data_IF_626289474687
#
_entry.id   IF_626289474687
#
_cell.length_a   1.000
_cell.length_b   1.000
_cell.length_c   1.000
_cell.angle_alpha   90.00
_cell.angle_beta   90.00
_cell.angle_gamma   90.00
#
_symmetry.space_group_name_H-M   'P 1'
#
loop_
_entity.id
_entity.type
_entity.pdbx_description
1 polymer ?
#
# COMPACT_ATOMS: atom_id res chain seq x y z
N UNK A 1 18.99 -39.46 -55.92
CA UNK A 1 17.44 -40.14 -55.85
C UNK A 1 17.20 -40.68 -55.22
N UNK A 2 16.27 -40.31 -54.25
CA UNK A 2 15.18 -39.46 -53.88
C UNK A 2 15.24 -39.20 -52.15
N UNK A 3 15.17 -37.83 -51.90
CA UNK A 3 14.93 -37.06 -50.90
C UNK A 3 13.33 -36.94 -50.61
N UNK A 4 13.08 -37.13 -49.30
CA UNK A 4 11.81 -37.31 -49.23
C UNK A 4 10.99 -37.76 -47.41
N UNK A 5 10.88 -36.94 -47.25
CA UNK A 5 9.63 -37.01 -45.60
C UNK A 5 10.64 -36.99 -44.22
N UNK A 6 11.06 -35.51 -44.22
CA UNK A 6 10.22 -34.50 -43.87
C UNK A 6 9.81 -34.50 -42.33
N UNK A 7 9.92 -34.04 -41.39
CA UNK A 7 9.17 -33.66 -40.05
C UNK A 7 8.17 -34.86 -39.41
N UNK A 8 8.88 -35.79 -38.59
CA UNK A 8 7.85 -35.91 -37.60
C UNK A 8 7.38 -35.11 -37.03
N UNK A 9 5.94 -34.76 -36.44
CA UNK A 9 5.27 -33.60 -35.41
C UNK A 9 5.99 -33.83 -33.87
N UNK A 10 6.13 -32.73 -33.68
CA UNK A 10 6.83 -32.37 -32.36
C UNK A 10 4.96 -32.59 -31.75
N UNK A 11 5.15 -33.39 -30.81
CA UNK A 11 3.89 -33.77 -29.95
C UNK A 11 3.96 -32.36 -28.81
N UNK A 12 3.34 -31.68 -29.32
CA UNK A 12 3.00 -30.68 -28.59
C UNK A 12 1.90 -30.55 -27.83
N UNK A 13 2.53 -30.65 -26.38
CA UNK A 13 1.72 -31.27 -24.89
C UNK A 13 0.49 -30.20 -25.39
N UNK A 14 -0.85 -30.73 -26.37
CA UNK A 14 -2.03 -30.04 -25.72
C UNK A 14 -2.57 -29.30 -24.14
N UNK A 15 -2.56 -28.26 -24.12
CA UNK A 15 -3.03 -27.84 -22.46
C UNK A 15 -4.49 -27.96 -22.68
N UNK A 16 -5.16 -29.62 -22.80
CA UNK A 16 -6.27 -29.35 -22.50
C UNK A 16 -7.04 -28.46 -21.09
N UNK A 17 -7.98 -28.31 -21.84
CA UNK A 17 -8.71 -27.18 -20.34
C UNK A 17 -9.61 -27.74 -19.98
N UNK A 18 -9.50 -28.37 -18.79
CA UNK A 18 -9.95 -29.43 -17.71
C UNK A 18 -9.96 -29.09 -16.37
N UNK A 19 -9.97 -28.21 -16.06
CA UNK A 19 -10.48 -27.94 -14.34
C UNK A 19 -11.12 -27.25 -14.25
N UNK A 20 -12.70 -26.82 -14.30
CA UNK A 20 -13.59 -25.73 -13.61
C UNK A 20 -14.02 -26.31 -11.98
N UNK A 21 -14.72 -25.88 -11.08
CA UNK A 21 -14.52 -24.37 -11.22
C UNK A 21 -13.89 -24.27 -9.57
N UNK A 22 -12.45 -24.47 -8.82
CA UNK A 22 -12.52 -23.72 -7.39
C UNK A 22 -12.65 -22.63 -7.17
N UNK A 23 -13.75 -21.81 -6.87
CA UNK A 23 -14.45 -21.22 -5.79
C UNK A 23 -14.44 -19.81 -6.42
N UNK A 24 -15.51 -18.97 -7.03
CA UNK A 24 -15.09 -17.52 -7.74
C UNK A 24 -14.40 -16.94 -6.89
N UNK A 25 -15.04 -17.00 -5.25
CA UNK A 25 -14.17 -15.97 -4.46
C UNK A 25 -12.30 -16.52 -4.09
N UNK A 26 -11.94 -17.22 -4.32
CA UNK A 26 -10.36 -17.73 -4.30
C UNK A 26 -9.47 -17.33 -5.45
N UNK A 27 -10.65 -17.11 -6.87
CA UNK A 27 -10.04 -16.37 -7.69
C UNK A 27 -10.03 -14.82 -7.97
N UNK A 28 -10.47 -14.71 -7.23
CA UNK A 28 -11.06 -12.91 -7.24
C UNK A 28 -9.80 -12.09 -5.86
N UNK A 29 -9.53 -13.34 -5.21
CA UNK A 29 -8.55 -12.62 -3.77
C UNK A 29 -6.92 -13.13 -4.71
N UNK A 30 -6.26 -12.27 -5.30
CA UNK A 30 -4.89 -12.36 -6.00
C UNK A 30 -4.19 -11.66 -5.13
N UNK A 31 -4.47 -12.33 -3.58
CA UNK A 31 -3.70 -11.97 -2.44
C UNK A 31 -2.32 -12.85 -2.27
N UNK A 32 -1.79 -13.09 -3.41
CA UNK A 32 -0.44 -13.62 -3.70
C UNK A 32 0.63 -12.77 -4.00
N UNK A 33 0.15 -11.55 -4.54
CA UNK A 33 1.49 -10.72 -5.11
C UNK A 33 1.94 -9.63 -4.33
N UNK A 34 1.75 -9.41 -2.83
CA UNK A 34 2.40 -8.14 -1.85
C UNK A 34 3.23 -9.70 -1.05
N UNK A 35 4.71 -8.93 -0.78
CA UNK A 35 4.55 -9.51 0.81
C UNK A 35 3.56 -9.15 1.60
N UNK A 36 3.04 -10.09 2.54
CA UNK A 36 2.57 -11.01 3.38
C UNK A 36 2.09 -9.25 4.60
N UNK A 37 3.46 -9.27 5.07
CA UNK A 37 3.35 -8.13 5.80
C UNK A 37 2.65 -6.59 5.30
N UNK A 38 3.45 -6.75 4.17
CA UNK A 38 2.39 -5.35 3.72
C UNK A 38 0.68 -4.99 3.55
N UNK A 39 0.65 -6.21 3.51
CA UNK A 39 -1.17 -6.43 3.47
C UNK A 39 -1.77 -6.22 4.71
N UNK A 40 -1.17 -7.03 5.55
CA UNK A 40 -1.05 -6.41 7.57
C UNK A 40 -1.22 -5.51 7.40
N UNK A 41 -0.18 -4.51 6.71
CA UNK A 41 0.05 -2.99 7.35
C UNK A 41 -1.41 -2.32 7.19
N UNK A 42 -1.30 -2.43 6.07
CA UNK A 42 -2.73 -2.09 5.50
C UNK A 42 -4.07 -2.02 5.76
N UNK A 43 -4.55 -3.56 6.03
CA UNK A 43 -5.36 -3.59 7.06
C UNK A 43 -5.53 -3.24 8.09
N UNK A 44 -4.46 -3.02 8.88
CA UNK A 44 -4.24 -2.53 10.00
C UNK A 44 -4.25 -1.03 9.99
N UNK A 45 -3.83 -0.23 9.59
CA UNK A 45 -4.20 1.26 8.82
C UNK A 45 -5.68 1.28 8.63
N UNK A 46 -6.05 0.42 8.15
CA UNK A 46 -7.68 1.03 7.97
C UNK A 46 -8.61 0.37 8.85
N UNK A 47 -8.56 -0.80 9.88
CA UNK A 47 -8.73 -0.78 11.25
C UNK A 47 -8.85 0.01 11.89
N UNK A 48 -7.53 0.70 12.16
CA UNK A 48 -7.26 2.18 13.21
C UNK A 48 -7.84 2.66 12.72
N UNK A 49 -7.85 3.53 11.67
CA UNK A 49 -8.58 4.57 11.11
C UNK A 49 -9.94 4.64 10.92
N UNK A 50 -10.28 3.42 10.97
CA UNK A 50 -12.00 3.75 11.01
C UNK A 50 -12.15 3.30 12.88
N UNK A 51 -11.60 2.80 13.80
CA UNK A 51 -11.33 2.91 15.25
C UNK A 51 -11.51 4.44 15.39
N UNK A 52 -10.44 4.82 15.04
CA UNK A 52 -10.67 6.71 15.27
C UNK A 52 -11.59 7.45 14.90
N UNK A 53 -12.37 6.81 13.89
CA UNK A 53 -13.87 7.69 13.04
C UNK A 53 -15.11 7.27 14.00
N UNK A 54 -15.02 6.01 14.83
CA UNK A 54 -16.02 5.52 15.68
C UNK A 54 -16.27 6.12 17.04
N UNK A 55 -14.61 6.33 17.70
CA UNK A 55 -13.79 6.65 18.61
C UNK A 55 -14.89 8.04 18.20
N UNK A 56 -14.64 9.09 17.59
CA UNK A 56 -15.04 10.32 17.33
C UNK A 56 -16.74 10.47 17.53
N UNK A 57 -17.14 9.44 16.38
CA UNK A 57 -18.73 9.47 16.23
C UNK A 57 -19.38 9.50 17.93
N UNK A 58 -18.92 8.68 18.12
CA UNK A 58 -19.28 8.28 20.05
C UNK A 58 -19.08 9.78 20.86
N UNK A 59 -18.30 11.07 20.38
CA UNK A 59 -18.20 11.29 21.25
C UNK A 59 -19.29 12.43 20.94
N UNK A 60 -20.04 12.35 21.98
CA UNK A 60 -21.76 13.30 21.47
C UNK A 60 -21.67 14.93 22.34
N UNK A 61 -20.39 15.15 22.94
CA UNK A 61 -20.44 16.47 23.79
C UNK A 61 -18.99 17.40 23.72
N UNK A 62 -19.50 18.57 22.99
CA UNK A 62 -18.11 19.16 22.41
C UNK A 62 -18.32 20.63 22.80
N UNK A 63 -17.48 21.03 23.40
CA UNK A 63 -17.43 23.08 23.91
C UNK A 63 -16.95 23.27 23.16
N UNK A 64 -16.07 23.01 22.41
CA UNK A 64 -15.26 23.90 20.60
C UNK A 64 -15.49 22.95 19.80
N UNK A 65 -15.88 22.49 18.98
CA UNK A 65 -16.37 21.66 18.16
C UNK A 65 -15.15 22.04 17.10
N UNK A 66 -14.56 22.51 16.74
CA UNK A 66 -14.04 23.04 15.59
C UNK A 66 -12.65 22.04 15.17
N UNK A 67 -11.98 21.26 16.40
CA UNK A 67 -10.90 20.57 16.32
C UNK A 67 -11.26 18.85 16.33
N UNK A 68 -13.08 18.98 16.69
CA UNK A 68 -13.40 17.56 16.23
C UNK A 68 -13.66 17.37 14.39
N UNK A 69 -14.16 18.33 13.84
CA UNK A 69 -14.83 18.40 12.70
C UNK A 69 -13.63 18.29 11.74
N UNK A 70 -12.66 18.91 12.05
CA UNK A 70 -11.02 18.71 11.59
C UNK A 70 -10.51 17.33 11.72
N UNK A 71 -11.19 16.54 12.87
CA UNK A 71 -10.60 15.00 13.24
C UNK A 71 -11.18 14.01 11.99
N UNK A 72 -12.49 14.53 12.09
CA UNK A 72 -13.74 13.79 11.43
C UNK A 72 -13.34 13.98 9.82
N UNK A 73 -13.46 15.09 9.67
CA UNK A 73 -12.60 14.62 7.91
C UNK A 73 -11.61 13.92 7.93
N UNK A 74 -10.44 14.69 8.37
CA UNK A 74 -9.49 14.04 8.16
C UNK A 74 -9.48 12.27 8.09
N UNK A 75 -10.36 11.45 9.00
CA UNK A 75 -10.19 10.66 9.87
C UNK A 75 -11.13 9.64 8.39
N UNK A 76 -12.15 10.37 8.32
CA UNK A 76 -12.95 9.79 7.02
C UNK A 76 -12.39 9.37 5.44
N UNK A 77 -11.66 10.81 5.46
CA UNK A 77 -10.39 10.48 4.25
C UNK A 77 -9.90 9.61 4.34
N UNK A 78 -9.19 9.63 5.55
CA UNK A 78 -8.26 8.43 5.60
C UNK A 78 -8.59 6.99 5.27
N UNK A 79 -9.93 7.14 6.24
CA UNK A 79 -10.36 5.46 5.89
C UNK A 79 -10.88 5.47 4.75
N UNK A 80 -11.54 6.62 3.79
CA UNK A 80 -12.19 6.17 2.35
C UNK A 80 -10.92 5.65 1.48
N UNK A 81 -9.86 6.53 1.37
CA UNK A 81 -8.92 6.27 0.86
C UNK A 81 -8.04 5.28 1.30
N UNK A 82 -7.62 4.38 2.12
CA UNK A 82 -7.01 3.33 2.67
C UNK A 82 -7.86 2.34 2.18
N UNK A 83 -9.44 1.99 2.26
CA UNK A 83 -10.28 1.32 1.40
C UNK A 83 -9.94 1.11 0.30
N UNK A 84 -9.89 2.51 -0.41
CA UNK A 84 -9.76 2.36 -2.06
C UNK A 84 -8.67 1.49 -1.85
N UNK A 85 -7.42 2.35 -1.47
CA UNK A 85 -5.76 1.38 -1.85
C UNK A 85 -6.21 0.27 -1.87
N UNK A 86 -7.06 -0.52 -0.51
CA UNK A 86 -7.00 -2.10 -0.76
C UNK A 86 -7.78 -2.46 -2.10
N UNK A 87 -9.02 -1.94 -1.78
CA UNK A 87 -9.58 -2.42 -3.18
C UNK A 87 -8.93 -2.32 -4.66
N UNK A 88 -7.90 -1.56 -4.91
CA UNK A 88 -7.32 -1.65 -6.06
C UNK A 88 -6.31 -2.44 -6.09
N UNK A 89 -5.75 -2.37 -4.72
CA UNK A 89 -4.99 -3.95 -4.69
C UNK A 89 -5.39 -5.25 -4.75
N UNK A 90 -7.00 -5.36 -4.68
CA UNK A 90 -7.50 -6.47 -4.79
C UNK A 90 -7.89 -6.61 -5.52
N UNK A 91 -8.40 -5.82 -6.46
CA UNK A 91 -8.58 -5.76 -8.12
C UNK A 91 -7.84 -5.66 -9.09
N UNK A 92 -7.91 -6.62 -9.72
CA UNK A 92 -7.40 -6.80 -11.31
C UNK A 92 -6.48 -5.42 -11.75
N UNK A 93 -7.49 -4.23 -11.29
CA UNK A 93 -6.86 -3.06 -12.10
C UNK A 93 -5.42 -2.92 -11.67
N UNK A 94 -4.51 -3.54 -10.68
CA UNK A 94 -3.61 -2.92 -10.78
C UNK A 94 -2.80 -3.86 -11.79
N UNK A 95 -2.65 -4.87 -12.43
CA UNK A 95 -2.40 -5.52 -13.43
C UNK A 95 -2.71 -4.87 -14.53
N UNK A 96 -3.32 -3.86 -14.69
CA UNK A 96 -3.80 -2.38 -16.08
C UNK A 96 -2.87 -1.23 -15.83
N UNK A 97 -2.57 -1.48 -14.69
CA UNK A 97 -2.03 0.09 -14.51
C UNK A 97 -0.31 -0.48 -14.12
N UNK A 98 0.40 0.72 -14.50
CA UNK A 98 1.77 0.20 -14.13
C UNK A 98 2.65 0.20 -12.73
N UNK A 99 3.10 -1.35 -12.62
CA UNK A 99 2.87 -1.29 -10.81
C UNK A 99 3.91 0.00 -10.42
N UNK A 100 4.80 0.35 -10.73
CA UNK A 100 5.69 1.29 -10.25
C UNK A 100 4.95 2.84 -10.42
N UNK A 101 4.19 3.28 -11.18
CA UNK A 101 3.07 4.10 -11.14
C UNK A 101 1.99 4.34 -9.58
N UNK A 102 1.88 2.91 -9.33
CA UNK A 102 0.95 2.84 -8.10
C UNK A 102 1.51 2.42 -7.67
N UNK A 103 3.04 2.23 -7.05
CA UNK A 103 3.43 2.45 -5.82
C UNK A 103 4.37 3.72 -5.56
N UNK A 104 4.33 4.70 -6.41
CA UNK A 104 4.77 5.41 -6.67
C UNK A 104 3.55 6.53 -5.40
N UNK A 105 2.13 6.45 -6.14
CA UNK A 105 0.78 7.06 -6.11
C UNK A 105 1.06 6.49 -4.13
N UNK A 106 0.55 5.37 -4.08
CA UNK A 106 0.46 4.86 -2.48
C UNK A 106 1.65 5.40 -1.87
N UNK A 107 2.73 5.59 -1.91
CA UNK A 107 3.91 5.84 -1.21
C UNK A 107 3.13 8.15 -0.80
N UNK A 108 3.12 8.28 -1.67
CA UNK A 108 2.80 9.86 -1.78
C UNK A 108 0.89 10.22 -0.91
N UNK A 109 0.17 8.67 -1.38
CA UNK A 109 -1.12 9.17 -1.02
C UNK A 109 -0.96 8.85 0.60
N UNK A 110 -0.34 7.66 1.20
CA UNK A 110 0.10 7.12 2.53
C UNK A 110 0.78 8.15 3.84
N UNK A 111 1.69 8.71 2.47
CA UNK A 111 2.64 10.29 3.51
C UNK A 111 1.80 11.34 3.53
N UNK A 112 0.66 11.75 2.39
CA UNK A 112 -0.20 12.51 2.52
C UNK A 112 -0.76 12.95 3.77
N UNK A 113 -1.77 11.27 3.77
CA UNK A 113 -2.56 10.86 4.63
C UNK A 113 -1.96 10.81 6.27
N UNK A 114 -1.07 10.34 6.58
CA UNK A 114 -0.10 9.94 7.24
C UNK A 114 0.09 11.66 8.28
N UNK A 115 0.51 12.72 7.35
CA UNK A 115 0.77 13.93 7.47
C UNK A 115 -0.28 14.74 8.38
N UNK A 116 -1.65 15.00 7.38
CA UNK A 116 -3.25 15.28 7.84
C UNK A 116 -3.24 14.49 9.34
N UNK A 117 -3.08 13.16 8.79
CA UNK A 117 -3.62 12.48 10.79
C UNK A 117 -2.93 12.71 11.69
N UNK A 118 -1.64 13.20 11.67
CA UNK A 118 -0.41 13.21 12.59
C UNK A 118 -1.20 14.94 13.14
N UNK A 119 -1.45 15.78 11.75
CA UNK A 119 -1.82 17.51 12.24
C UNK A 119 -2.97 17.70 12.67
N UNK A 120 -4.23 16.78 12.18
CA UNK A 120 -5.54 16.77 13.08
C UNK A 120 -5.18 15.83 14.68
N UNK A 121 -4.73 14.99 14.62
CA UNK A 121 -4.59 14.27 16.03
C UNK A 121 -3.75 15.93 17.00
N UNK A 122 -2.68 16.43 16.61
CA UNK A 122 -2.17 17.59 17.38
C UNK A 122 -3.01 18.64 17.53
N UNK A 123 -4.34 18.98 17.05
CA UNK A 123 -4.90 19.84 16.61
C UNK A 123 -6.06 19.38 17.84
N UNK A 124 -6.36 18.45 17.60
CA UNK A 124 -7.23 17.64 18.42
C UNK A 124 -7.18 17.97 19.95
N UNK A 125 -5.91 17.01 20.18
CA UNK A 125 -5.24 17.23 21.93
C UNK A 125 -5.31 18.10 22.37
N UNK A 126 -4.66 19.39 21.40
CA UNK A 126 -4.92 20.72 22.00
C UNK A 126 -6.06 21.38 22.08
N UNK A 127 -7.56 20.81 21.79
CA UNK A 127 -8.50 21.34 22.43
C UNK A 127 -9.46 20.77 22.53
N UNK A 128 -8.86 19.39 23.59
CA UNK A 128 -10.03 18.59 24.27
C UNK A 128 -10.52 19.35 25.52
N UNK A 129 -11.42 18.83 26.11
CA UNK A 129 -11.93 18.55 27.33
C UNK A 129 -11.98 17.08 28.00
N UNK A 130 -11.50 17.26 28.99
CA UNK A 130 -10.54 15.83 29.43
C UNK A 130 -12.27 15.32 30.33
N UNK A 131 -12.52 14.68 28.74
CA UNK A 131 -13.90 13.57 28.82
C UNK A 131 -13.12 11.99 28.64
N UNK A 132 -13.77 11.03 28.56
CA UNK A 132 -12.85 9.89 29.17
C UNK A 132 -12.88 9.68 27.47
N UNK A 133 -14.58 9.93 26.53
CA UNK A 133 -14.40 9.37 25.23
C UNK A 133 -12.87 10.47 24.54
N UNK A 134 -12.66 11.91 25.03
CA UNK A 134 -11.87 12.00 23.70
C UNK A 134 -10.80 11.27 24.27
N UNK A 135 -10.29 11.40 25.45
CA UNK A 135 -9.20 10.42 25.79
C UNK A 135 -9.24 9.37 25.06
N UNK A 136 -9.99 8.64 24.35
CA UNK A 136 -9.72 7.48 23.73
C UNK A 136 -9.34 7.74 22.20
N UNK A 137 -10.19 8.53 22.01
CA UNK A 137 -10.00 9.24 19.97
C UNK A 137 -8.54 9.77 19.93
N UNK A 138 -8.03 10.47 21.24
CA UNK A 138 -6.69 10.78 21.08
C UNK A 138 -5.50 9.91 20.56
N UNK A 139 -5.83 8.58 21.76
CA UNK A 139 -4.92 7.40 21.86
C UNK A 139 -4.95 6.24 20.38
N UNK A 140 -6.17 6.19 20.10
CA UNK A 140 -6.44 5.86 18.86
C UNK A 140 -6.18 6.33 17.29
N UNK A 141 -6.03 7.89 17.90
CA UNK A 141 -5.55 8.99 16.88
C UNK A 141 -4.06 9.02 16.56
N UNK A 142 -3.36 9.28 17.57
CA UNK A 142 -1.78 9.07 17.47
C UNK A 142 -1.54 7.83 17.13
N UNK A 143 -2.05 6.69 17.79
CA UNK A 143 -1.65 5.37 17.00
C UNK A 143 -1.90 4.84 15.74
N UNK A 144 -2.94 5.57 15.10
CA UNK A 144 -3.29 5.40 13.90
C UNK A 144 -2.27 6.28 12.73
N UNK A 145 -1.89 7.21 13.32
CA UNK A 145 -0.51 8.42 12.50
C UNK A 145 0.56 7.71 12.81
N UNK A 146 1.08 6.88 14.01
CA UNK A 146 2.06 6.23 14.41
C UNK A 146 2.14 5.08 13.06
N UNK A 147 1.04 4.24 12.70
CA UNK A 147 0.97 3.10 12.23
C UNK A 147 1.20 3.76 10.61
N UNK A 148 0.27 4.51 9.86
CA UNK A 148 0.57 5.84 9.13
C UNK A 148 2.16 5.66 8.61
N UNK A 149 2.82 6.12 9.59
CA UNK A 149 4.35 7.11 9.35
C UNK A 149 5.33 6.07 9.42
N UNK A 150 4.86 4.47 10.04
CA UNK A 150 5.69 3.79 9.70
C UNK A 150 5.82 2.88 8.42
N UNK A 151 4.39 2.47 8.19
CA UNK A 151 4.45 2.37 6.60
C UNK A 151 4.93 3.22 5.68
N UNK A 152 5.16 4.32 6.08
CA UNK A 152 5.89 5.39 5.01
C UNK A 152 7.22 5.04 5.62
N UNK A 153 7.63 4.99 6.71
CA UNK A 153 9.32 4.89 6.66
C UNK A 153 9.49 3.23 6.08
N UNK A 154 8.73 1.98 6.20
CA UNK A 154 9.08 1.21 5.42
C UNK A 154 9.11 0.87 3.98
N UNK A 155 8.26 1.48 3.62
CA UNK A 155 8.47 1.58 1.86
C UNK A 155 9.66 2.93 1.77
N UNK A 156 9.82 3.62 2.78
CA UNK A 156 11.33 4.54 2.36
C UNK A 156 12.59 3.87 2.06
N UNK A 157 12.54 3.16 3.19
CA UNK A 157 13.43 2.05 3.75
C UNK A 157 13.89 1.37 1.97
N UNK A 158 12.75 0.61 1.97
CA UNK A 158 12.99 -0.52 0.70
C UNK A 158 12.92 0.45 -0.62
N UNK A 159 12.84 1.48 -0.63
CA UNK A 159 12.74 2.36 -1.54
C UNK A 159 14.56 2.94 -1.92
N UNK A 160 14.91 2.98 -0.69
CA UNK A 160 16.24 3.66 -0.05
C UNK A 160 17.14 2.21 -0.91
N UNK A 161 17.07 1.29 -0.12
CA UNK A 161 17.83 -0.31 -0.73
C UNK A 161 17.63 -0.03 -2.24
N UNK A 162 16.20 -0.13 -2.76
CA UNK A 162 16.35 -0.53 -4.32
C UNK A 162 17.29 1.06 -5.04
N UNK A 163 17.57 2.03 -4.22
CA UNK A 163 18.06 2.61 -5.07
C UNK A 163 19.35 2.57 -4.84
N UNK A 164 19.70 2.17 -3.54
CA UNK A 164 21.65 2.20 -3.77
C UNK A 164 21.80 0.63 -4.09
N UNK A 165 21.00 -0.11 -4.50
CA UNK A 165 21.28 -1.17 -4.90
C UNK A 165 21.80 -1.09 -6.85
N UNK A 166 21.41 -0.18 -7.10
CA UNK A 166 21.00 0.13 -8.71
C UNK A 166 22.00 1.24 -9.01
N UNK A 167 22.47 1.98 -8.23
CA UNK A 167 23.77 2.89 -8.50
C UNK A 167 25.17 1.96 -8.74
N UNK A 168 25.57 0.92 -7.87
CA UNK A 168 26.52 -0.12 -8.16
C UNK A 168 26.88 -0.13 -9.55
N UNK A 169 25.66 -0.87 -10.32
CA UNK A 169 25.01 -1.40 -11.36
C UNK A 169 26.07 -0.21 -12.43
N UNK A 170 25.49 1.15 -12.28
CA UNK A 170 26.20 2.17 -13.25
C UNK A 170 27.03 2.49 -13.15
N UNK A 171 27.96 2.02 -11.93
CA UNK A 171 29.35 2.26 -12.00
C UNK A 171 30.53 1.03 -12.79
N UNK A 172 30.11 -0.05 -12.27
CA UNK A 172 30.33 -1.00 -13.03
C UNK A 172 30.48 -1.31 -14.39
N UNK A 173 29.61 -0.75 -14.67
CA UNK A 173 29.04 -0.78 -16.33
C UNK A 173 29.90 0.10 -17.16
N UNK A 174 30.34 1.63 -16.63
CA UNK A 174 31.12 2.66 -16.54
C UNK A 174 32.41 2.57 -16.78
N UNK A 175 32.88 1.71 -15.47
CA UNK A 175 34.75 0.94 -15.32
C UNK A 175 34.28 -0.17 -16.58
N UNK A 176 34.02 -0.76 -16.95
CA UNK A 176 34.01 -2.02 -18.16
C UNK A 176 34.00 -1.25 -19.37
N UNK A 177 33.38 -0.34 -19.44
CA UNK A 177 33.15 0.32 -21.12
C UNK A 177 34.30 0.98 -21.47
N UNK A 178 35.62 1.27 -20.36
CA UNK A 178 36.44 2.04 -20.02
C UNK A 178 37.91 1.08 -20.30
N UNK A 179 37.82 -0.12 -19.95
CA UNK A 179 38.50 -0.64 -20.20
C UNK A 179 38.95 -1.13 -21.69
N UNK A 180 40.34 -0.64 -22.21
CA UNK A 180 40.78 -0.63 -23.43
C UNK A 180 40.93 -2.21 -23.66
N UNK A 181 40.31 -2.88 -24.98
CA UNK A 181 40.68 -4.22 -25.35
C UNK A 181 41.63 -4.32 -26.15
N UNK A 182 42.59 -3.88 -25.13
CA UNK A 182 44.48 -4.07 -25.93
C UNK A 182 45.77 -5.40 -25.24
N UNK A 183 45.33 -6.63 -25.33
CA UNK A 183 46.68 -7.64 -25.29
C UNK A 183 46.31 -8.63 -26.18
#
# INVERSE_FOLDING_TARGET
MENGAVYRPTTEEHPGPARGPRSGLAAYCFLGRLKWPRRVLKFLQLVLSLLAFICEEVVSQCTLCGGLYFFEFVSCSAFLLSLLMLIVYISPLYDRVDADKVKLSDFYITLGIGCLFLLASIIFVSTHDKTSAEWAAIVFGFLASVMFLSDFVIMFCEKREESQLRKPETTVRTEALTEPLNA
#
